data_IF_009792934965
#
_entry.id   IF_009792934965
#
_cell.length_a   1.000
_cell.length_b   1.000
_cell.length_c   1.000
_cell.angle_alpha   90.00
_cell.angle_beta   90.00
_cell.angle_gamma   90.00
#
_symmetry.space_group_name_H-M   'P 1'
#
loop_
_entity.id
_entity.type
_entity.pdbx_description
1 polymer ?
#
# COMPACT_ATOMS: atom_id res chain seq x y z
N UNK A 1 -39.78 -11.67 -12.16
CA UNK A 1 -39.08 -9.61 -11.87
C UNK A 1 -38.71 -10.46 -10.44
N UNK A 2 -37.10 -10.45 -9.91
CA UNK A 2 -37.31 -10.03 -8.67
C UNK A 2 -37.45 -8.71 -8.04
N UNK A 3 -37.78 -8.42 -6.93
CA UNK A 3 -37.86 -7.15 -6.08
C UNK A 3 -36.47 -7.03 -5.42
N UNK A 4 -36.08 -5.89 -5.72
CA UNK A 4 -34.63 -5.65 -4.84
C UNK A 4 -35.10 -4.12 -3.86
N UNK A 5 -34.70 -4.25 -3.00
CA UNK A 5 -34.29 -3.06 -1.90
C UNK A 5 -33.24 -2.97 -1.24
N UNK A 6 -32.78 -1.48 -1.46
CA UNK A 6 -30.96 -0.68 -0.60
C UNK A 6 -30.97 -0.33 0.43
N UNK A 7 -30.80 -1.11 1.37
CA UNK A 7 -30.93 -1.13 2.73
C UNK A 7 -29.38 -0.38 3.13
N UNK A 8 -29.06 0.32 3.93
CA UNK A 8 -27.87 1.07 4.27
C UNK A 8 -27.59 0.06 5.54
N UNK A 9 -26.77 -0.51 5.35
CA UNK A 9 -25.90 -1.14 6.44
C UNK A 9 -24.97 -0.40 7.68
N UNK A 10 -25.42 0.12 8.90
CA UNK A 10 -24.43 0.62 10.01
C UNK A 10 -23.81 -0.36 10.55
N UNK A 11 -22.33 0.19 10.37
CA UNK A 11 -21.86 -0.89 11.54
C UNK A 11 -22.17 -0.78 13.26
N UNK A 12 -21.96 -1.78 13.66
CA UNK A 12 -21.70 -1.86 15.00
C UNK A 12 -20.93 -1.49 15.84
N UNK A 13 -20.86 -0.41 16.93
CA UNK A 13 -19.61 -0.18 17.80
C UNK A 13 -18.53 -0.79 17.85
N UNK A 14 -18.34 -2.38 17.64
CA UNK A 14 -17.50 -3.10 18.06
C UNK A 14 -16.74 -3.28 16.38
N UNK A 15 -17.54 -3.30 15.45
CA UNK A 15 -17.12 -3.26 13.67
C UNK A 15 -16.82 -1.75 13.78
N UNK A 16 -17.10 -0.70 14.14
CA UNK A 16 -16.33 0.33 13.79
C UNK A 16 -15.11 0.46 14.87
N UNK A 17 -14.92 0.01 15.84
CA UNK A 17 -13.18 -0.54 16.75
C UNK A 17 -12.72 -1.20 15.24
N UNK A 18 -12.91 -1.79 14.95
CA UNK A 18 -12.20 -2.98 14.26
C UNK A 18 -11.78 -2.47 12.79
N UNK A 19 -12.49 -1.52 12.32
CA UNK A 19 -12.55 -0.62 11.20
C UNK A 19 -11.12 0.00 11.15
N UNK A 20 -11.20 1.09 12.42
CA UNK A 20 -10.08 1.58 12.64
C UNK A 20 -8.77 0.91 12.83
N UNK A 21 -8.32 -0.27 14.13
CA UNK A 21 -7.46 -1.02 13.86
C UNK A 21 -7.14 -1.32 12.44
N UNK A 22 -7.87 -1.97 12.08
CA UNK A 22 -7.80 -2.47 10.32
C UNK A 22 -6.74 -0.86 9.20
N UNK A 23 -7.86 0.34 9.61
CA UNK A 23 -7.05 0.99 9.03
C UNK A 23 -5.86 1.56 9.03
N UNK A 24 -5.61 1.65 10.62
CA UNK A 24 -4.17 1.61 11.16
C UNK A 24 -3.27 0.84 10.35
N UNK A 25 -3.65 -0.15 10.32
CA UNK A 25 -2.54 -1.49 10.24
C UNK A 25 -2.02 -0.87 8.75
N UNK A 26 -3.14 -0.52 7.50
CA UNK A 26 -3.26 -0.48 6.20
C UNK A 26 -2.26 0.68 6.67
N UNK A 27 -2.31 2.11 7.82
CA UNK A 27 -1.75 3.40 6.85
C UNK A 27 -0.28 2.55 7.42
N UNK A 28 0.30 1.99 8.57
CA UNK A 28 1.62 1.83 9.04
C UNK A 28 1.84 1.19 7.55
N UNK A 29 1.34 -0.24 6.92
CA UNK A 29 1.92 -1.01 5.96
C UNK A 29 2.67 0.10 4.79
N UNK A 30 1.16 1.40 4.43
CA UNK A 30 1.35 2.25 3.28
C UNK A 30 2.95 2.48 3.75
N UNK A 31 2.99 3.33 4.90
CA UNK A 31 4.42 3.89 4.82
C UNK A 31 5.17 3.04 5.18
N UNK A 32 5.65 2.34 5.90
CA UNK A 32 6.88 1.35 5.81
C UNK A 32 6.99 0.92 4.33
N UNK A 33 6.06 0.88 3.32
CA UNK A 33 6.55 0.08 1.95
C UNK A 33 6.72 1.60 1.37
N UNK A 34 6.25 2.67 1.55
CA UNK A 34 6.79 4.14 1.01
C UNK A 34 8.39 4.08 1.17
N UNK A 35 8.69 4.55 2.85
CA UNK A 35 9.86 4.34 3.18
C UNK A 35 10.80 3.55 2.41
N UNK A 36 10.55 2.27 2.52
CA UNK A 36 11.37 0.77 1.78
C UNK A 36 11.65 1.98 0.74
N UNK A 37 10.43 1.84 -0.23
CA UNK A 37 10.92 2.55 -1.77
C UNK A 37 11.99 4.01 -1.82
N UNK A 38 11.69 4.95 -0.83
CA UNK A 38 12.25 6.05 -1.08
C UNK A 38 13.98 6.09 -0.50
N UNK A 39 14.33 4.89 0.46
CA UNK A 39 15.51 4.37 1.30
C UNK A 39 16.04 3.70 -0.23
N UNK A 40 15.49 3.10 -0.94
CA UNK A 40 15.64 1.96 -1.93
C UNK A 40 16.43 2.86 -3.15
N UNK A 41 15.65 3.76 -3.56
CA UNK A 41 15.86 4.76 -4.61
C UNK A 41 16.63 5.61 -4.27
N UNK A 42 17.27 6.33 -3.05
CA UNK A 42 18.59 6.92 -2.26
C UNK A 42 19.80 6.11 -2.15
N UNK A 43 19.75 4.92 -2.26
CA UNK A 43 20.60 4.25 -2.50
C UNK A 43 21.24 3.97 -3.74
N UNK A 44 20.26 3.43 -4.88
CA UNK A 44 20.06 3.15 -6.49
C UNK A 44 20.50 4.17 -6.81
N UNK A 45 19.85 5.32 -6.90
CA UNK A 45 20.23 6.62 -7.60
C UNK A 45 21.26 6.67 -8.65
N UNK A 46 22.70 6.51 -7.62
CA UNK A 46 24.08 6.81 -8.25
C UNK A 46 24.35 5.26 -8.73
N UNK A 47 24.16 4.17 -8.51
CA UNK A 47 24.14 3.24 -9.29
C UNK A 47 24.71 2.98 -10.51
N UNK A 48 25.14 2.27 -11.21
CA UNK A 48 25.01 2.16 -12.45
C UNK A 48 23.48 1.40 -13.23
N UNK A 49 23.30 1.26 -14.58
CA UNK A 49 22.30 1.09 -14.96
C UNK A 49 22.34 -0.51 -14.54
N UNK A 50 23.22 -1.20 -14.84
CA UNK A 50 23.20 -2.68 -14.80
C UNK A 50 23.07 -3.62 -13.35
N UNK A 51 23.55 -2.63 -12.39
CA UNK A 51 23.17 -3.00 -10.66
C UNK A 51 21.98 -2.15 -10.66
N UNK A 52 21.57 -1.59 -11.08
CA UNK A 52 20.41 -1.10 -10.26
C UNK A 52 18.86 -1.65 -10.48
N UNK A 53 18.53 -1.71 -9.28
CA UNK A 53 17.59 -2.57 -8.86
C UNK A 53 16.42 -1.91 -7.92
N UNK A 54 15.56 -1.36 -8.94
CA UNK A 54 14.13 -0.50 -7.88
C UNK A 54 13.05 -1.61 -6.96
N UNK A 55 12.26 -1.55 -6.00
CA UNK A 55 11.45 -1.92 -5.38
C UNK A 55 10.20 -1.43 -5.90
N UNK A 56 9.66 -2.81 -6.32
CA UNK A 56 8.04 -2.51 -7.01
C UNK A 56 7.00 -3.33 -6.18
N UNK A 57 6.21 -2.72 -6.75
CA UNK A 57 5.08 -3.97 -5.66
C UNK A 57 5.06 -5.43 -6.14
N UNK A 58 5.39 -6.22 -6.74
CA UNK A 58 5.37 -7.30 -6.86
C UNK A 58 6.90 -7.76 -5.78
N UNK A 59 8.14 -7.09 -5.40
CA UNK A 59 8.64 -7.61 -4.19
C UNK A 59 8.33 -7.49 -2.85
N UNK A 60 7.14 -5.64 -2.67
CA UNK A 60 6.86 -5.63 -1.76
C UNK A 60 5.24 -6.75 -0.92
N UNK A 61 4.65 -7.11 -2.15
CA UNK A 61 3.47 -8.00 -1.65
C UNK A 61 4.03 -9.56 -1.68
N UNK A 62 5.36 -10.22 -2.52
CA UNK A 62 5.93 -10.96 -2.11
C UNK A 62 6.44 -11.02 -0.16
N UNK A 63 6.88 -9.71 0.24
CA UNK A 63 7.50 -9.71 1.53
C UNK A 63 6.17 -9.64 2.66
N UNK A 64 5.12 -9.92 2.42
CA UNK A 64 3.67 -9.75 3.33
C UNK A 64 3.76 -10.87 4.47
N UNK A 65 4.13 -12.27 3.97
CA UNK A 65 4.41 -13.53 4.64
C UNK A 65 5.72 -13.13 5.86
N UNK A 66 6.74 -12.72 5.39
CA UNK A 66 7.45 -12.57 6.34
C UNK A 66 7.13 -11.00 7.16
N UNK A 67 6.67 -9.95 6.72
CA UNK A 67 5.96 -9.27 6.95
C UNK A 67 4.84 -9.67 8.60
N UNK A 68 4.27 -10.61 8.00
CA UNK A 68 3.39 -11.21 9.65
C UNK A 68 3.62 -11.99 10.09
N UNK A 69 4.62 -12.74 10.09
CA UNK A 69 5.79 -13.52 10.96
C UNK A 69 6.44 -12.61 11.72
N UNK A 70 6.93 -11.07 10.90
CA UNK A 70 7.35 -10.15 12.32
C UNK A 70 6.64 -9.23 12.77
N UNK A 71 5.06 -9.35 12.23
CA UNK A 71 4.03 -8.51 13.04
C UNK A 71 3.31 -9.44 13.28
N UNK A 72 2.94 -10.11 14.20
CA UNK A 72 2.27 -11.39 13.98
C UNK A 72 0.67 -10.52 14.14
N UNK A 73 0.60 -9.17 15.13
CA UNK A 73 -0.57 -8.35 14.71
C UNK A 73 -1.35 -8.03 13.24
N UNK A 74 -0.24 -8.59 12.44
CA UNK A 74 -0.99 -8.27 10.92
C UNK A 74 -1.85 -9.65 10.45
N UNK A 75 -1.58 -11.00 10.79
CA UNK A 75 -1.97 -12.36 10.80
C UNK A 75 -3.46 -12.34 10.73
N UNK A 76 -4.03 -11.44 11.59
CA UNK A 76 -5.96 -11.57 11.65
C UNK A 76 -6.24 -10.30 10.05
N UNK A 77 -5.37 -10.27 9.57
CA UNK A 77 -5.76 -8.91 8.43
C UNK A 77 -5.61 -9.67 7.28
N UNK A 78 -6.59 -9.76 6.23
CA UNK A 78 -7.22 -10.48 5.15
C UNK A 78 -5.88 -10.41 3.77
N UNK A 79 -5.71 -11.21 3.77
CA UNK A 79 -3.90 -10.48 2.97
C UNK A 79 -4.46 -10.07 1.43
N UNK A 80 -6.03 -9.50 0.97
CA UNK A 80 -5.89 -8.71 -0.03
C UNK A 80 -6.14 -7.64 0.09
N UNK A 81 -6.42 -7.20 1.80
CA UNK A 81 -6.58 -5.80 2.51
C UNK A 81 -4.99 -5.69 1.99
N UNK A 82 -4.11 -5.81 2.63
CA UNK A 82 -2.94 -5.82 2.66
C UNK A 82 -2.36 -5.67 1.23
N UNK A 83 -2.61 -6.33 0.10
CA UNK A 83 -2.26 -6.40 -1.26
C UNK A 83 -2.82 -5.10 -1.73
N UNK A 84 -3.84 -5.06 -1.67
CA UNK A 84 -4.53 -3.60 -2.23
C UNK A 84 -4.11 -2.32 -1.46
N UNK A 85 -3.24 -2.08 -0.42
CA UNK A 85 -3.01 -1.19 -0.12
C UNK A 85 -1.32 -1.04 -0.66
N UNK A 86 -0.82 -2.00 -0.84
CA UNK A 86 0.81 -2.08 -1.60
C UNK A 86 0.04 -1.56 -2.83
N UNK A 87 -1.60 -1.97 -3.47
CA UNK A 87 -1.41 -1.27 -5.07
C UNK A 87 -1.91 -0.03 -4.92
N UNK A 88 -2.15 0.54 -3.54
CA UNK A 88 -2.63 2.35 -4.04
C UNK A 88 -1.46 2.63 -3.65
N UNK A 89 -0.39 2.14 -3.29
CA UNK A 89 1.07 2.80 -2.82
C UNK A 89 1.73 3.04 -4.62
N UNK A 90 1.56 1.75 -5.38
CA UNK A 90 2.41 1.72 -6.62
C UNK A 90 1.76 2.35 -7.64
N UNK A 91 -0.23 2.24 -7.75
CA UNK A 91 -0.71 3.68 -8.14
C UNK A 91 -0.49 5.47 -8.21
N UNK A 92 -0.18 5.26 -7.00
CA UNK A 92 0.20 6.77 -6.23
C UNK A 92 1.56 7.12 -7.07
N UNK A 93 2.63 5.81 -7.04
CA UNK A 93 3.65 5.93 -7.82
C UNK A 93 3.72 6.60 -9.52
N UNK A 94 2.85 5.49 -9.92
CA UNK A 94 2.55 5.66 -11.58
C UNK A 94 2.60 7.20 -11.80
N UNK A 95 1.64 7.31 -10.72
CA UNK A 95 0.32 9.01 -11.14
C UNK A 95 1.38 10.11 -10.87
N UNK A 96 2.03 10.08 -9.83
CA UNK A 96 3.37 11.26 -9.32
C UNK A 96 4.06 11.18 -10.50
N UNK A 97 4.58 10.04 -11.25
CA UNK A 97 5.63 9.60 -12.53
C UNK A 97 5.07 10.16 -14.02
N UNK A 98 4.00 10.20 -13.61
CA UNK A 98 3.28 10.40 -14.86
C UNK A 98 3.03 12.13 -14.83
N UNK A 99 2.43 12.59 -13.43
CA UNK A 99 2.59 14.11 -13.44
C UNK A 99 4.12 14.20 -13.77
N UNK A 100 5.29 14.30 -13.52
CA UNK A 100 6.81 14.62 -13.59
C UNK A 100 7.02 14.56 -14.76
N UNK A 101 6.47 13.68 -15.96
CA UNK A 101 6.36 13.62 -16.94
C UNK A 101 5.69 14.83 -17.48
N UNK A 102 4.66 15.08 -17.11
CA UNK A 102 4.12 16.18 -17.98
C UNK A 102 4.64 17.67 -17.09
N UNK A 103 6.03 17.42 -16.23
CA UNK A 103 6.72 19.20 -15.66
C UNK A 103 5.85 19.31 -14.99
N UNK A 104 4.76 19.03 -14.26
CA UNK A 104 4.09 19.06 -12.64
C UNK A 104 5.06 19.70 -11.67
N UNK A 105 5.41 20.79 -11.32
CA UNK A 105 6.05 20.82 -9.83
C UNK A 105 5.88 20.62 -9.03
N UNK A 106 4.06 20.25 -8.40
CA UNK A 106 3.42 19.81 -7.29
C UNK A 106 3.16 18.42 -7.05
N UNK A 107 3.74 17.80 -8.52
CA UNK A 107 3.25 16.46 -8.25
C UNK A 107 4.32 15.38 -7.01
N UNK A 108 3.62 14.74 -6.34
CA UNK A 108 4.07 14.02 -5.54
C UNK A 108 3.52 12.42 -4.63
N UNK A 109 4.32 11.39 -4.63
CA UNK A 109 3.72 9.66 -4.14
C UNK A 109 3.09 10.18 -3.71
#
# INVERSE_FOLDING_TARGET
MKLTQKIRINPSKKQEYLLWILSEKCRLLYNFALAERIENYQQNKRTSMEKRHYISYSSQSRALPILKDKYPEYRWVYSKVLQTTLKKLDANYQSFFSLWKKRDKHARP
#
